data_IF_214426437877
#
_entry.id   IF_214426437877
#
_cell.length_a   1.000
_cell.length_b   1.000
_cell.length_c   1.000
_cell.angle_alpha   90.00
_cell.angle_beta   90.00
_cell.angle_gamma   90.00
#
_symmetry.space_group_name_H-M   'P 1'
#
loop_
_entity.id
_entity.type
_entity.pdbx_description
1 polymer ?
#
# COMPACT_ATOMS: atom_id res chain seq x y z
N UNK A 1 -26.91 -10.73 8.32
CA UNK A 1 -26.78 -10.44 7.49
C UNK A 1 -25.90 -9.64 6.81
N UNK A 2 -25.10 -9.47 5.87
CA UNK A 2 -24.33 -8.20 5.43
C UNK A 2 -25.21 -7.95 4.12
N UNK A 3 -25.89 -6.65 4.20
CA UNK A 3 -26.23 -6.03 3.07
C UNK A 3 -25.61 -5.78 2.10
N UNK A 4 -25.37 -6.97 0.96
CA UNK A 4 -24.86 -6.35 0.12
C UNK A 4 -25.64 -4.99 -0.94
N UNK A 5 -24.87 -3.91 -0.83
CA UNK A 5 -25.21 -2.66 -1.29
C UNK A 5 -24.94 -2.69 -3.36
N UNK A 6 -26.51 -2.54 -3.01
CA UNK A 6 -26.65 -2.65 -4.51
C UNK A 6 -25.94 -1.60 -5.07
N UNK A 7 -25.21 -1.55 -6.69
CA UNK A 7 -24.16 -0.80 -7.60
C UNK A 7 -25.15 0.24 -8.45
N UNK A 8 -26.57 -0.13 -7.84
CA UNK A 8 -27.27 1.19 -7.90
C UNK A 8 -27.80 1.83 -6.95
N UNK A 9 -26.65 1.96 -5.52
CA UNK A 9 -26.84 2.91 -4.68
C UNK A 9 -25.70 3.70 -4.83
N UNK A 10 -26.07 5.11 -4.83
CA UNK A 10 -25.71 6.54 -5.41
C UNK A 10 -23.93 6.29 -4.68
N UNK A 11 -24.47 6.39 -3.03
CA UNK A 11 -23.61 6.72 -1.79
C UNK A 11 -22.48 5.40 -2.32
N UNK A 12 -22.52 4.42 -2.30
CA UNK A 12 -21.54 3.31 -2.80
C UNK A 12 -21.15 3.48 -4.10
N UNK A 13 -21.92 3.77 -5.39
CA UNK A 13 -21.14 4.42 -6.34
C UNK A 13 -19.95 5.10 -6.70
N UNK A 14 -20.02 6.39 -5.47
CA UNK A 14 -19.50 7.69 -5.69
C UNK A 14 -18.15 6.68 -4.66
N UNK A 15 -18.84 6.54 -3.46
CA UNK A 15 -17.24 5.43 -2.44
C UNK A 15 -16.62 5.04 -3.22
N UNK A 16 -16.90 3.93 -4.09
CA UNK A 16 -15.86 2.43 -4.78
C UNK A 16 -15.31 4.02 -5.92
N UNK A 17 -15.77 4.37 -6.39
CA UNK A 17 -15.54 4.68 -7.80
C UNK A 17 -14.27 5.66 -7.20
N UNK A 18 -14.75 6.65 -6.17
CA UNK A 18 -13.37 7.20 -5.56
C UNK A 18 -12.13 6.31 -4.87
N UNK A 19 -12.49 5.69 -4.07
CA UNK A 19 -11.65 4.62 -3.61
C UNK A 19 -10.26 3.79 -5.00
N UNK A 20 -11.11 3.59 -6.01
CA UNK A 20 -10.57 2.72 -7.39
C UNK A 20 -9.77 4.08 -7.47
N UNK A 21 -9.93 5.06 -7.82
CA UNK A 21 -9.41 6.34 -8.61
C UNK A 21 -8.06 6.15 -7.15
N UNK A 22 -8.20 6.34 -6.42
CA UNK A 22 -7.55 6.44 -5.13
C UNK A 22 -6.32 5.07 -4.99
N UNK A 23 -6.63 4.15 -5.04
CA UNK A 23 -5.70 2.77 -5.49
C UNK A 23 -5.68 3.07 -6.75
N UNK A 24 -5.31 3.19 -7.79
CA UNK A 24 -5.10 3.29 -9.17
C UNK A 24 -3.93 4.25 -9.08
N UNK A 25 -4.15 5.81 -7.97
CA UNK A 25 -2.90 6.35 -8.36
C UNK A 25 -2.00 6.08 -6.87
N UNK A 26 -2.33 5.55 -6.07
CA UNK A 26 -1.09 4.70 -5.56
C UNK A 26 -0.49 3.64 -5.99
N UNK A 27 -0.57 2.99 -6.99
CA UNK A 27 -0.09 1.85 -8.08
C UNK A 27 1.00 2.45 -8.41
N UNK A 28 0.36 3.81 -9.11
CA UNK A 28 1.36 4.53 -9.80
C UNK A 28 2.35 5.24 -9.21
N UNK A 29 2.26 6.23 -7.67
CA UNK A 29 3.48 6.42 -7.18
C UNK A 29 4.16 5.35 -6.51
N UNK A 30 3.65 4.23 -6.42
CA UNK A 30 4.62 3.39 -6.40
C UNK A 30 5.65 2.71 -6.95
N UNK A 31 4.61 2.53 -8.58
CA UNK A 31 5.62 2.51 -9.44
C UNK A 31 6.49 3.45 -10.12
N UNK A 32 6.27 5.15 -9.50
CA UNK A 32 7.52 5.89 -9.78
C UNK A 32 8.38 6.09 -9.29
N UNK A 33 7.79 5.92 -7.85
CA UNK A 33 8.88 6.05 -6.35
C UNK A 33 9.77 4.66 -6.71
N UNK A 34 9.34 3.55 -7.17
CA UNK A 34 10.47 1.99 -6.85
C UNK A 34 11.28 2.21 -8.18
N UNK A 35 10.69 2.80 -9.87
CA UNK A 35 11.55 2.86 -11.07
C UNK A 35 12.62 3.98 -10.55
N UNK A 36 12.64 5.30 -9.53
CA UNK A 36 13.63 6.28 -9.59
C UNK A 36 14.44 5.68 -8.99
N UNK A 37 14.58 4.35 -7.75
CA UNK A 37 15.35 3.69 -6.85
C UNK A 37 16.35 3.30 -7.80
N UNK A 38 15.54 2.09 -8.87
CA UNK A 38 16.25 1.29 -9.36
C UNK A 38 18.41 1.80 -9.49
N UNK A 39 18.23 2.46 -10.00
CA UNK A 39 19.98 2.53 -10.21
C UNK A 39 20.57 3.23 -8.71
N UNK A 40 19.97 3.26 -7.78
CA UNK A 40 20.72 3.51 -6.67
C UNK A 40 20.60 2.28 -5.64
N UNK A 41 19.73 1.49 -5.89
CA UNK A 41 19.37 0.18 -5.60
C UNK A 41 20.90 -0.90 -5.11
N UNK A 42 21.31 -1.04 -3.65
CA UNK A 42 22.38 -1.60 -3.42
C UNK A 42 22.88 -2.89 -3.62
N UNK A 43 22.38 -3.82 -4.58
CA UNK A 43 22.78 -4.83 -5.47
C UNK A 43 21.86 -5.44 -6.82
N UNK A 44 22.16 -5.84 -7.59
CA UNK A 44 21.59 -6.59 -8.99
C UNK A 44 20.15 -6.82 -8.37
N UNK A 45 19.92 -7.99 -7.54
CA UNK A 45 19.09 -9.14 -6.57
C UNK A 45 17.46 -7.72 -6.33
N UNK A 46 18.26 -6.92 -5.77
CA UNK A 46 17.23 -5.71 -5.68
C UNK A 46 17.14 -4.83 -7.04
N UNK A 47 17.77 -4.52 -7.82
CA UNK A 47 17.40 -3.70 -9.00
C UNK A 47 16.41 -4.57 -9.93
N UNK A 48 16.85 -5.97 -9.86
CA UNK A 48 16.12 -7.14 -10.62
C UNK A 48 14.48 -6.68 -10.09
N UNK A 49 14.59 -6.93 -9.58
CA UNK A 49 13.40 -7.27 -8.37
C UNK A 49 12.41 -5.89 -8.56
N UNK A 50 13.32 -4.94 -8.25
CA UNK A 50 12.43 -3.53 -8.37
C UNK A 50 11.92 -2.79 -10.10
N UNK A 51 12.80 -3.80 -11.14
CA UNK A 51 12.12 -3.43 -12.51
C UNK A 51 11.22 -4.43 -12.35
N UNK A 52 11.03 -5.80 -11.79
CA UNK A 52 9.87 -6.67 -11.66
C UNK A 52 8.44 -5.74 -11.41
N UNK A 53 8.74 -5.17 -10.24
CA UNK A 53 7.61 -4.58 -9.53
C UNK A 53 7.14 -3.41 -10.63
N UNK A 54 8.10 -2.67 -10.95
CA UNK A 54 7.74 -1.39 -11.79
C UNK A 54 6.76 -2.08 -12.89
N UNK A 55 6.97 -2.75 -13.32
CA UNK A 55 5.87 -3.93 -14.68
C UNK A 55 4.87 -4.58 -14.10
N UNK A 56 4.62 -4.94 -12.83
CA UNK A 56 3.44 -5.46 -11.81
C UNK A 56 2.40 -3.96 -11.70
N UNK A 57 3.21 -3.06 -10.87
CA UNK A 57 2.54 -1.69 -11.00
C UNK A 57 2.24 -1.29 -12.54
N UNK A 58 2.81 -1.49 -13.30
CA UNK A 58 2.66 -0.72 -14.95
C UNK A 58 0.91 -1.50 -15.16
N UNK A 59 0.95 -3.12 -15.04
CA UNK A 59 0.16 -3.21 -15.50
C UNK A 59 -1.29 -3.68 -14.25
N UNK A 60 -1.21 -3.21 -12.93
CA UNK A 60 -2.20 -2.86 -12.17
C UNK A 60 -2.95 -1.60 -12.73
N UNK A 61 -1.80 -0.30 -12.79
CA UNK A 61 -2.63 0.67 -13.01
C UNK A 61 -3.37 0.51 -14.07
N UNK A 62 -2.91 -0.52 -15.40
CA UNK A 62 -3.60 -0.12 -16.57
C UNK A 62 -5.21 -0.39 -16.36
N UNK A 63 -5.08 -2.39 -15.59
CA UNK A 63 -6.08 -2.64 -15.19
C UNK A 63 -7.20 -1.88 -14.78
N UNK A 64 -7.05 -1.00 -13.56
CA UNK A 64 -7.75 -0.56 -12.95
C UNK A 64 -8.13 0.73 -13.75
N UNK A 65 -7.57 1.43 -14.38
CA UNK A 65 -7.71 2.52 -15.24
C UNK A 65 -9.11 1.94 -16.28
N UNK A 66 -8.76 0.88 -16.88
CA UNK A 66 -9.79 0.17 -17.90
C UNK A 66 -10.98 -0.22 -17.04
N UNK A 67 -11.07 -0.39 -15.87
CA UNK A 67 -11.89 -0.79 -14.86
C UNK A 67 -12.75 0.96 -14.43
N UNK A 68 -12.18 1.95 -13.99
CA UNK A 68 -12.36 3.09 -13.89
C UNK A 68 -13.14 3.67 -14.83
N UNK A 69 -12.81 3.35 -15.58
CA UNK A 69 -13.81 4.12 -17.30
C UNK A 69 -15.13 3.03 -17.64
N UNK A 70 -15.12 1.73 -17.31
CA UNK A 70 -15.88 0.74 -17.52
C UNK A 70 -17.08 0.94 -15.97
N UNK A 71 -16.22 1.66 -15.31
CA UNK A 71 -17.39 1.71 -13.83
C UNK A 71 -17.93 3.50 -14.01
N UNK A 72 -17.71 4.07 -15.02
CA UNK A 72 -18.13 5.72 -15.19
C UNK A 72 -18.15 6.11 -13.73
N UNK A 73 -17.43 6.45 -13.27
CA UNK A 73 -17.33 7.10 -11.79
C UNK A 73 -16.46 8.43 -12.26
N UNK A 74 -16.30 9.65 -11.42
CA UNK A 74 -15.53 10.73 -11.26
C UNK A 74 -13.97 10.03 -11.74
N UNK A 75 -13.29 10.88 -12.40
CA UNK A 75 -11.89 10.54 -12.70
C UNK A 75 -11.08 11.97 -11.87
N UNK A 76 -11.30 12.65 -11.27
CA UNK A 76 -10.78 13.65 -10.77
C UNK A 76 -9.74 12.66 -9.74
N UNK A 77 -8.65 13.04 -9.98
CA UNK A 77 -7.70 12.65 -9.11
C UNK A 77 -7.93 13.24 -7.50
N UNK A 78 -7.57 11.95 -6.80
CA UNK A 78 -7.59 12.03 -5.22
C UNK A 78 -6.62 12.73 -4.87
N UNK A 79 -5.53 12.44 -5.19
CA UNK A 79 -4.23 13.09 -4.74
C UNK A 79 -4.05 13.76 -5.85
N UNK A 80 -3.84 15.52 -5.26
CA UNK A 80 -3.77 16.22 -6.32
C UNK A 80 -1.83 16.25 -6.48
N UNK A 81 -1.63 16.84 -7.71
CA UNK A 81 -0.15 16.79 -8.37
C UNK A 81 0.96 17.35 -6.96
N UNK A 82 0.63 17.81 -6.60
CA UNK A 82 1.47 18.42 -4.96
C UNK A 82 2.03 17.37 -4.06
N UNK A 83 0.49 16.88 -3.48
CA UNK A 83 0.55 15.78 -3.27
C UNK A 83 1.24 14.44 -3.63
N UNK A 84 1.04 14.41 -4.64
CA UNK A 84 1.80 13.39 -5.62
C UNK A 84 3.53 13.49 -5.42
N UNK A 85 3.70 14.78 -5.68
CA UNK A 85 4.70 15.43 -5.57
C UNK A 85 5.83 15.16 -3.93
N UNK A 86 4.62 15.23 -3.22
CA UNK A 86 5.66 14.96 -1.84
C UNK A 86 5.44 13.41 -1.85
N UNK A 87 4.52 13.44 -1.60
CA UNK A 87 5.30 11.41 -1.73
C UNK A 87 6.47 11.09 -2.43
N UNK A 88 6.68 11.50 -3.62
CA UNK A 88 7.75 11.02 -4.34
C UNK A 88 8.97 11.49 -4.03
N UNK A 89 8.84 12.62 -3.24
CA UNK A 89 10.26 13.35 -2.34
C UNK A 89 10.28 12.44 -1.03
N UNK A 90 9.43 12.25 -0.39
CA UNK A 90 9.63 11.52 0.46
C UNK A 90 10.12 10.07 0.44
N UNK A 91 10.02 9.34 -0.83
CA UNK A 91 10.73 7.78 -0.99
C UNK A 91 12.26 8.59 -1.33
N UNK A 92 12.22 9.19 -2.28
CA UNK A 92 13.50 9.99 -2.52
C UNK A 92 14.47 10.48 -1.39
N UNK A 93 14.09 10.57 -0.46
CA UNK A 93 14.60 11.24 0.70
C UNK A 93 15.43 9.90 1.51
N UNK A 94 14.74 9.12 1.75
CA UNK A 94 14.89 7.67 2.40
C UNK A 94 16.48 6.96 1.87
N UNK A 95 16.94 6.76 3.28
CA UNK A 95 17.85 5.54 3.06
C UNK A 95 16.92 4.18 2.72
N UNK A 96 18.26 3.08 2.06
CA UNK A 96 17.63 2.00 1.61
C UNK A 96 16.97 1.39 2.49
N UNK A 97 17.11 1.14 3.86
CA UNK A 97 16.39 0.51 5.10
C UNK A 97 14.80 1.11 5.83
N UNK A 98 15.01 2.33 5.68
CA UNK A 98 14.02 3.36 5.29
C UNK A 98 12.87 3.06 4.26
N UNK A 99 13.32 3.25 3.08
CA UNK A 99 12.85 2.93 2.01
C UNK A 99 11.95 1.10 1.98
N UNK A 100 12.42 0.77 2.42
CA UNK A 100 12.03 -1.38 2.12
C UNK A 100 11.28 -1.41 3.24
N UNK A 101 11.13 -0.54 4.60
CA UNK A 101 10.34 -0.27 5.57
C UNK A 101 8.75 0.47 5.01
N UNK A 102 8.92 2.02 4.11
CA UNK A 102 7.66 2.60 4.63
C UNK A 102 7.36 2.03 2.90
N UNK A 103 7.87 1.66 2.14
CA UNK A 103 7.65 0.73 1.02
C UNK A 103 6.75 -0.35 1.09
N UNK A 104 7.62 -1.12 0.97
CA UNK A 104 7.31 -2.63 1.57
C UNK A 104 6.10 -2.89 2.88
N UNK A 105 6.52 -2.26 4.14
CA UNK A 105 5.82 -2.81 4.75
C UNK A 105 4.34 -1.45 5.32
N UNK A 106 4.90 -0.51 4.99
CA UNK A 106 3.79 0.42 5.21
C UNK A 106 2.88 0.51 3.92
N UNK A 107 3.45 0.68 2.44
CA UNK A 107 2.27 0.98 1.39
C UNK A 107 1.77 -0.48 1.59
N UNK A 108 2.94 -1.51 0.83
CA UNK A 108 2.30 -2.88 0.16
C UNK A 108 1.32 -3.57 1.24
N UNK A 109 2.67 -3.90 2.39
CA UNK A 109 1.84 -4.69 3.71
C UNK A 109 0.18 -4.22 4.08
N UNK A 110 0.39 -3.04 4.57
CA UNK A 110 -0.46 -2.28 5.61
C UNK A 110 -1.72 -2.13 4.66
N UNK A 111 -1.42 -1.17 3.49
CA UNK A 111 -1.86 -0.34 2.41
C UNK A 111 -2.86 -1.67 2.41
N UNK A 112 -2.16 -2.69 1.35
CA UNK A 112 -2.77 -4.06 1.09
C UNK A 112 -4.09 -4.85 1.84
N UNK A 113 -3.41 -5.00 2.87
CA UNK A 113 -4.20 -5.26 4.17
C UNK A 113 -5.64 -4.58 4.08
N UNK A 114 -5.54 -2.82 4.01
CA UNK A 114 -6.67 -2.52 4.24
C UNK A 114 -7.85 -2.58 2.68
N UNK A 115 -6.42 -2.76 2.05
CA UNK A 115 -7.78 -3.28 0.61
C UNK A 115 -8.14 -4.33 0.50
N UNK A 116 -7.70 -5.30 0.73
CA UNK A 116 -8.41 -6.53 0.74
C UNK A 116 -9.75 -6.52 1.90
N UNK A 117 -9.89 -5.87 3.12
CA UNK A 117 -10.77 -6.00 3.70
C UNK A 117 -12.61 -5.40 3.11
N UNK A 118 -12.37 -4.54 1.69
CA UNK A 118 -12.95 -3.44 0.88
C UNK A 118 -13.33 -4.93 -0.36
N UNK A 119 -12.92 -5.82 -0.33
CA UNK A 119 -12.90 -7.00 -1.70
C UNK A 119 -14.15 -7.63 -1.36
N UNK A 120 -14.67 -8.43 -0.07
CA UNK A 120 -15.76 -8.69 -0.14
C UNK A 120 -17.33 -7.98 -0.36
N UNK A 121 -16.82 -6.70 -0.43
CA UNK A 121 -18.36 -5.80 0.10
C UNK A 121 -17.79 -4.84 -1.73
N UNK A 122 -16.70 -5.50 -2.39
CA UNK A 122 -16.87 -4.75 -4.12
C UNK A 122 -17.73 -5.46 -4.96
N UNK A 123 -18.21 -4.93 -6.13
CA UNK A 123 -19.06 -5.31 -7.19
C UNK A 123 -18.11 -5.87 -7.72
N UNK A 124 -18.54 -7.29 -8.71
CA UNK A 124 -18.15 -8.40 -9.10
C UNK A 124 -16.77 -8.04 -10.39
N UNK A 125 -17.03 -6.74 -10.94
CA UNK A 125 -15.93 -6.44 -11.60
C UNK A 125 -14.67 -5.58 -10.97
N UNK A 126 -15.29 -4.66 -9.50
CA UNK A 126 -14.16 -4.04 -9.16
C UNK A 126 -13.17 -5.37 -8.41
N UNK A 127 -13.92 -6.79 -7.65
CA UNK A 127 -13.11 -7.53 -7.61
C UNK A 127 -12.13 -8.70 -8.53
N UNK A 128 -12.28 -8.12 -9.89
CA UNK A 128 -11.81 -8.52 -10.96
C UNK A 128 -10.53 -8.30 -11.13
N UNK A 129 -11.14 -6.73 -11.52
CA UNK A 129 -9.81 -5.60 -11.31
C UNK A 129 -8.69 -5.57 -10.28
N UNK A 130 -9.09 -5.68 -9.20
CA UNK A 130 -8.12 -5.84 -8.05
C UNK A 130 -7.26 -7.55 -7.85
N UNK A 131 -7.94 -8.50 -8.25
CA UNK A 131 -7.55 -10.12 -8.11
C UNK A 131 -5.88 -9.77 -8.64
N UNK A 132 -5.49 -9.63 -9.98
CA UNK A 132 -4.14 -9.94 -10.25
C UNK A 132 -3.20 -8.82 -9.24
N UNK A 133 -3.41 -7.37 -8.80
CA UNK A 133 -2.89 -6.52 -8.07
C UNK A 133 -2.47 -7.30 -6.80
N UNK A 134 -3.38 -7.62 -6.11
CA UNK A 134 -3.64 -8.67 -4.48
C UNK A 134 -2.49 -9.76 -4.89
N UNK A 135 -2.14 -10.38 -6.02
CA UNK A 135 -2.13 -11.32 -6.00
C UNK A 135 0.19 -10.69 -6.14
N UNK A 136 -0.01 -10.12 -6.80
CA UNK A 136 1.21 -9.47 -7.25
C UNK A 136 1.81 -9.15 -5.92
N UNK A 137 0.92 -8.54 -5.29
CA UNK A 137 1.69 -7.87 -3.90
C UNK A 137 2.00 -8.52 -2.43
N UNK A 138 1.72 -10.20 -2.81
CA UNK A 138 2.21 -11.15 -2.23
C UNK A 138 3.78 -11.41 -2.36
N UNK A 139 4.22 -11.23 -3.71
CA UNK A 139 5.34 -10.98 -3.88
C UNK A 139 6.31 -10.06 -3.34
N UNK A 140 6.01 -8.78 -3.64
CA UNK A 140 5.96 -7.19 -3.10
C UNK A 140 7.00 -7.65 -1.87
N UNK A 141 5.61 -8.15 -0.87
CA UNK A 141 5.62 -7.96 0.72
C UNK A 141 7.03 -9.23 0.81
N UNK A 142 6.57 -10.26 0.44
CA UNK A 142 7.99 -11.10 0.59
C UNK A 142 8.90 -11.19 0.59
N UNK A 143 9.41 -9.90 -0.76
CA UNK A 143 10.94 -9.29 -1.14
C UNK A 143 11.28 -8.43 -0.42
N UNK A 144 10.13 -7.42 0.35
CA UNK A 144 10.18 -6.38 0.98
C UNK A 144 11.02 -6.58 2.30
N UNK A 145 10.16 -7.74 3.06
CA UNK A 145 10.25 -8.17 4.15
C UNK A 145 11.68 -8.61 4.41
N UNK A 146 11.60 -9.91 2.89
CA UNK A 146 12.99 -10.75 3.47
C UNK A 146 14.34 -9.85 3.34
N UNK A 147 14.37 -8.63 2.62
CA UNK A 147 15.14 -7.75 2.52
C UNK A 147 15.37 -6.95 3.62
N UNK A 148 14.23 -6.42 4.08
CA UNK A 148 14.92 -5.73 5.10
C UNK A 148 15.14 -6.72 6.56
N UNK A 149 14.72 -7.73 6.72
CA UNK A 149 15.12 -8.47 7.91
C UNK A 149 16.78 -8.90 7.46
N UNK A 150 17.14 -9.09 6.33
CA UNK A 150 18.61 -9.32 6.56
C UNK A 150 19.03 -8.18 6.10
N UNK A 151 19.05 -6.71 5.83
CA UNK A 151 19.98 -5.53 6.20
C UNK A 151 19.81 -5.58 7.69
N UNK A 152 18.63 -5.60 8.50
CA UNK A 152 18.58 -5.39 9.85
C UNK A 152 19.30 -6.32 10.44
N UNK A 153 19.83 -7.49 10.15
CA UNK A 153 20.88 -8.43 10.53
C UNK A 153 22.09 -8.42 10.33
N UNK A 154 22.51 -7.22 9.14
CA UNK A 154 23.80 -6.65 9.22
C UNK A 154 24.09 -5.46 10.35
N UNK A 155 23.15 -4.88 10.92
CA UNK A 155 23.62 -3.98 12.01
C UNK A 155 23.39 -4.41 13.10
N UNK A 156 24.49 -3.90 14.25
CA UNK A 156 24.54 -4.13 15.44
C UNK A 156 23.05 -4.46 16.50
N UNK A 157 23.09 -5.62 16.96
CA UNK A 157 21.85 -5.78 17.86
C UNK A 157 21.08 -5.06 18.54
N UNK A 158 21.44 -3.93 19.06
CA UNK A 158 21.24 -2.60 19.98
C UNK A 158 20.43 -1.90 18.80
N UNK A 159 21.36 -1.38 17.39
CA UNK A 159 21.03 -1.11 16.80
C UNK A 159 19.56 -1.01 16.19
N UNK A 160 19.64 -2.74 15.50
CA UNK A 160 18.55 -3.50 14.52
C UNK A 160 17.76 -3.34 15.99
N UNK A 161 17.24 -3.55 16.96
CA UNK A 161 16.43 -3.47 18.03
C UNK A 161 15.88 -2.11 18.17
N UNK A 162 16.81 -1.08 17.75
CA UNK A 162 16.14 0.42 17.92
C UNK A 162 15.80 0.98 16.99
N UNK A 163 16.05 0.17 15.68
CA UNK A 163 15.47 0.71 14.15
C UNK A 163 13.94 -0.19 14.20
N UNK A 164 14.02 -1.48 14.82
CA UNK A 164 12.48 -1.60 14.88
C UNK A 164 11.43 -0.63 15.83
N UNK A 165 11.55 0.04 16.89
CA UNK A 165 10.87 0.43 17.89
C UNK A 165 10.53 1.80 17.12
N UNK A 166 11.85 2.42 16.03
CA UNK A 166 11.31 3.42 15.15
C UNK A 166 9.88 3.18 13.94
N UNK A 167 10.09 1.86 13.38
CA UNK A 167 8.70 1.72 12.67
C UNK A 167 7.31 1.87 12.71
N UNK A 168 6.72 1.79 14.07
CA UNK A 168 5.79 2.10 14.80
C UNK A 168 5.72 3.74 14.73
N UNK A 169 6.41 4.74 14.94
CA UNK A 169 6.59 6.25 14.29
C UNK A 169 6.43 6.58 12.82
N UNK A 170 7.79 5.44 12.01
CA UNK A 170 7.06 5.82 10.78
C UNK A 170 5.63 5.27 9.89
N UNK A 171 5.15 4.60 10.33
CA UNK A 171 3.96 4.34 10.32
C UNK A 171 2.67 4.96 10.24
N UNK A 172 2.93 6.06 11.49
CA UNK A 172 1.90 7.21 12.09
C UNK A 172 2.57 8.47 11.00
N UNK A 173 3.75 8.50 10.10
CA UNK A 173 4.49 9.78 9.51
C UNK A 173 3.52 9.57 8.20
N UNK A 174 3.56 8.44 7.93
CA UNK A 174 2.42 7.65 6.77
C UNK A 174 1.11 8.15 6.54
N UNK A 175 0.21 7.28 7.86
CA UNK A 175 -1.16 7.96 8.16
C UNK A 175 -0.85 9.17 8.26
N UNK A 176 -0.62 10.02 8.86
CA UNK A 176 -0.42 11.71 8.73
C UNK A 176 -0.27 12.28 7.46
N UNK A 177 0.62 11.54 6.31
CA UNK A 177 1.03 11.98 5.45
C UNK A 177 -0.08 11.95 4.70
N UNK A 178 -1.07 10.37 4.47
CA UNK A 178 -1.82 10.30 3.86
C UNK A 178 -3.21 10.46 4.11
N UNK A 179 -3.89 10.47 5.08
CA UNK A 179 -4.73 11.14 6.19
C UNK A 179 -4.77 12.90 6.15
N UNK A 180 -3.40 13.56 6.29
CA UNK A 180 -3.24 14.92 6.11
C UNK A 180 -3.50 15.86 4.98
N UNK A 181 -4.16 14.84 3.63
CA UNK A 181 -4.69 15.23 2.48
C UNK A 181 -5.63 15.60 2.40
N UNK A 182 -6.61 15.61 3.17
CA UNK A 182 -8.18 16.09 3.44
C UNK A 182 -8.75 15.02 2.91
N UNK A 183 -8.79 13.85 2.76
CA UNK A 183 -9.37 12.75 1.85
C UNK A 183 -9.88 12.37 3.51
N UNK A 184 -11.35 11.83 3.14
CA UNK A 184 -12.27 11.12 4.52
C UNK A 184 -12.01 10.05 3.73
N UNK A 185 -11.00 9.27 4.21
CA UNK A 185 -10.72 7.53 3.53
C UNK A 185 -12.36 6.77 4.61
N UNK A 186 -11.61 6.96 6.27
CA UNK A 186 -12.94 6.53 7.29
C UNK A 186 -14.37 6.64 6.26
N UNK A 187 -14.91 7.59 5.81
CA UNK A 187 -16.34 7.94 5.15
C UNK A 187 -16.71 7.14 4.22
N UNK A 188 -15.38 6.90 2.69
CA UNK A 188 -15.39 5.96 1.62
C UNK A 188 -15.48 4.51 2.42
N UNK A 189 -14.95 4.05 3.17
CA UNK A 189 -14.92 2.53 3.87
C UNK A 189 -16.67 2.34 4.21
N UNK A 190 -16.84 3.37 5.51
CA UNK A 190 -18.34 2.83 5.92
C UNK A 190 -19.37 2.82 4.37
N UNK A 191 -19.16 3.95 3.58
CA UNK A 191 -19.84 4.13 2.51
C UNK A 191 -19.83 3.14 1.31
N UNK A 192 -19.34 1.82 1.37
CA UNK A 192 -18.89 0.83 0.58
C UNK A 192 -19.26 -0.37 1.53
N UNK A 193 -19.92 -0.18 2.83
CA UNK A 193 -20.26 -1.36 3.47
C UNK A 193 -19.30 -1.84 5.08
N UNK A 194 -18.09 -1.15 4.58
CA UNK A 194 -16.91 -1.79 5.89
C UNK A 194 -17.06 -0.94 6.83
N UNK A 195 -17.11 -1.78 8.27
CA UNK A 195 -16.57 -1.53 9.68
C UNK A 195 -15.41 -0.90 9.35
N UNK A 196 -14.94 0.19 9.52
CA UNK A 196 -13.86 0.89 9.63
C UNK A 196 -13.24 0.83 10.83
N UNK A 197 -13.44 0.48 12.01
CA UNK A 197 -12.46 0.26 13.19
C UNK A 197 -12.70 -1.09 12.96
N UNK A 198 -13.05 -2.46 12.51
CA UNK A 198 -12.31 -3.46 11.61
C UNK A 198 -11.36 -3.59 11.09
N UNK A 199 -11.26 -2.73 10.11
CA UNK A 199 -10.12 -2.59 9.27
C UNK A 199 -9.11 -1.82 9.73
N UNK A 200 -8.82 -0.99 10.52
CA UNK A 200 -8.39 -0.60 11.52
C UNK A 200 -7.40 -1.30 12.47
N UNK A 201 -8.38 -2.27 13.17
CA UNK A 201 -7.67 -3.50 14.36
C UNK A 201 -6.90 -4.47 13.34
N UNK A 202 -7.60 -5.11 12.18
CA UNK A 202 -6.53 -5.72 11.00
C UNK A 202 -5.13 -5.51 10.79
N UNK A 203 -5.43 -4.25 9.99
CA UNK A 203 -4.40 -3.50 10.02
C UNK A 203 -2.98 -3.67 11.35
N UNK A 204 -3.71 -3.36 12.29
CA UNK A 204 -2.69 -3.17 13.16
C UNK A 204 -2.17 -4.80 14.10
N UNK A 205 -3.18 -5.68 14.04
CA UNK A 205 -2.97 -6.98 13.99
C UNK A 205 -1.49 -7.06 12.74
N UNK A 206 -2.10 -7.24 11.73
CA UNK A 206 -1.06 -7.49 10.53
C UNK A 206 0.38 -6.71 11.17
N UNK A 207 0.47 -5.35 11.35
CA UNK A 207 1.64 -4.57 11.85
C UNK A 207 2.47 -5.69 12.77
N UNK A 208 1.90 -5.73 14.10
CA UNK A 208 1.98 -6.99 15.40
C UNK A 208 2.84 -8.22 14.39
N UNK A 209 2.17 -8.95 13.60
CA UNK A 209 2.76 -9.85 13.05
C UNK A 209 3.97 -9.76 12.38
N UNK A 210 4.05 -8.36 11.71
CA UNK A 210 4.88 -8.37 10.47
C UNK A 210 6.75 -7.79 12.20
N UNK A 211 6.04 -7.23 12.94
CA UNK A 211 7.07 -6.67 13.65
C UNK A 211 7.63 -8.00 14.69
N UNK A 212 6.80 -9.18 14.66
CA UNK A 212 7.20 -10.02 15.75
C UNK A 212 8.20 -11.37 14.55
N UNK A 213 8.15 -10.96 13.20
CA UNK A 213 8.89 -11.76 12.29
C UNK A 213 9.97 -11.17 12.01
N UNK A 214 10.08 -9.78 11.85
CA UNK A 214 11.22 -9.16 11.78
C UNK A 214 12.23 -9.29 13.24
N UNK A 215 11.41 -9.20 14.25
CA UNK A 215 12.14 -9.37 15.95
C UNK A 215 12.51 -10.72 15.78
N UNK A 216 11.94 -11.77 15.19
CA UNK A 216 13.01 -13.26 15.27
C UNK A 216 14.19 -13.70 15.38
N UNK A 217 14.73 -13.04 14.60
CA UNK A 217 16.18 -13.03 13.93
C UNK A 217 17.03 -12.21 15.25
N UNK A 218 16.30 -11.36 15.97
CA UNK A 218 16.94 -11.19 17.14
C UNK A 218 17.17 -11.36 18.48
N UNK A 219 16.17 -12.42 18.59
CA UNK A 219 16.09 -13.21 19.46
C UNK A 219 16.46 -14.61 19.73
N UNK A 220 16.99 -14.73 19.01
CA UNK A 220 17.83 -16.08 18.21
C UNK A 220 19.57 -16.61 18.86
#
# INVERSE_FOLDING_TARGET
MKQLHEVTDLEYRVAMGRLLVMYTQVDYLIMRAVAERIATAPDDESRLFMAKQVGDESRHVRIQQEWVEKFGTDTTPVFNVLQQEMFLAHFRSLNWIDFLTDMYVCIEALGGEAVEQIVPMADPGTRASLKVPLQDEVDHIAFGLDRLAFELSKLPLNESAAYLETIETRLNFLDDTLHGLGIDVPAMFRAVGADYQKVVDTVLERRREIMNVLARPLAA
#
